data_IF_441847743982
#
_entry.id   IF_441847743982
#
_cell.length_a   1.000
_cell.length_b   1.000
_cell.length_c   1.000
_cell.angle_alpha   90.00
_cell.angle_beta   90.00
_cell.angle_gamma   90.00
#
_symmetry.space_group_name_H-M   'P 1'
#
loop_
_entity.id
_entity.type
_entity.pdbx_description
1 polymer ?
#
# COMPACT_ATOMS: atom_id res chain seq x y z
N UNK A 1 11.37 -26.07 -36.06
CA UNK A 1 11.52 -25.28 -34.30
C UNK A 1 10.70 -26.31 -33.35
N UNK A 2 11.26 -27.26 -32.68
CA UNK A 2 10.82 -27.78 -31.42
C UNK A 2 9.68 -26.85 -30.20
N UNK A 3 8.31 -26.64 -30.92
CA UNK A 3 7.81 -26.45 -29.38
C UNK A 3 7.73 -26.72 -27.93
N UNK A 4 8.13 -25.53 -27.62
CA UNK A 4 8.47 -25.52 -25.97
C UNK A 4 7.52 -26.51 -24.93
N UNK A 5 7.47 -27.40 -24.17
CA UNK A 5 6.94 -27.94 -23.30
C UNK A 5 6.39 -26.61 -22.36
N UNK A 6 4.70 -26.33 -22.19
CA UNK A 6 4.16 -25.38 -20.84
C UNK A 6 4.59 -25.63 -20.36
N UNK A 7 5.43 -24.62 -19.46
CA UNK A 7 5.76 -24.35 -17.94
C UNK A 7 4.19 -24.75 -16.80
N UNK A 8 4.88 -25.73 -15.80
CA UNK A 8 3.76 -26.36 -14.94
C UNK A 8 4.19 -25.13 -13.62
N UNK A 9 3.15 -24.56 -13.19
CA UNK A 9 3.13 -23.61 -12.60
C UNK A 9 2.24 -23.85 -10.89
N UNK A 10 3.27 -23.88 -10.13
CA UNK A 10 2.46 -24.11 -8.81
C UNK A 10 2.11 -22.65 -8.09
N UNK A 11 0.72 -22.30 -8.24
CA UNK A 11 0.62 -20.60 -7.86
C UNK A 11 -0.04 -20.23 -6.62
N UNK A 12 0.27 -19.53 -6.12
CA UNK A 12 0.59 -19.15 -4.26
C UNK A 12 0.10 -17.88 -4.95
N UNK A 13 -1.08 -17.28 -4.80
CA UNK A 13 -1.42 -16.34 -4.90
C UNK A 13 -3.19 -16.21 -4.19
N UNK A 14 -3.47 -14.46 -4.05
CA UNK A 14 -4.68 -14.32 -3.40
C UNK A 14 -4.68 -12.92 -3.80
N UNK A 15 -6.19 -12.16 -4.05
CA UNK A 15 -7.32 -11.18 -4.38
C UNK A 15 -7.02 -10.73 -5.75
N UNK A 16 -7.37 -9.41 -5.83
CA UNK A 16 -7.53 -8.74 -7.26
C UNK A 16 -6.26 -9.08 -8.51
N UNK A 17 -5.18 -9.21 -7.73
CA UNK A 17 -4.19 -8.83 -8.83
C UNK A 17 -3.93 -10.34 -9.35
N UNK A 18 -3.99 -11.63 -8.11
CA UNK A 18 -4.06 -12.83 -8.82
C UNK A 18 -5.34 -12.95 -9.97
N UNK A 19 -6.03 -13.06 -10.00
CA UNK A 19 -7.13 -13.29 -10.58
C UNK A 19 -6.99 -12.59 -11.83
N UNK A 20 -6.32 -11.07 -11.58
CA UNK A 20 -5.94 -11.07 -13.55
C UNK A 20 -4.92 -11.71 -13.63
N UNK A 21 -4.03 -11.59 -13.08
CA UNK A 21 -2.73 -12.85 -13.53
C UNK A 21 -3.22 -14.14 -14.12
N UNK A 22 -4.39 -14.93 -13.26
CA UNK A 22 -4.62 -16.04 -13.36
C UNK A 22 -5.10 -16.29 -15.03
N UNK A 23 -6.14 -15.18 -15.24
CA UNK A 23 -6.92 -15.20 -16.33
C UNK A 23 -5.98 -14.88 -17.88
N UNK A 24 -5.15 -14.14 -17.67
CA UNK A 24 -3.64 -14.26 -18.63
C UNK A 24 -3.25 -15.75 -18.69
N UNK A 25 -2.37 -16.16 -17.40
CA UNK A 25 -1.97 -17.40 -17.42
C UNK A 25 -2.64 -18.69 -18.01
N UNK A 26 -3.96 -18.62 -17.86
CA UNK A 26 -4.66 -20.22 -18.10
C UNK A 26 -5.58 -19.65 -20.29
N UNK A 27 -5.06 -18.51 -20.27
CA UNK A 27 -6.09 -18.16 -21.71
C UNK A 27 -4.25 -18.61 -22.50
N UNK A 28 -3.10 -18.66 -22.11
CA UNK A 28 -2.02 -18.87 -22.89
C UNK A 28 -1.62 -20.61 -22.67
N UNK A 29 -1.79 -21.34 -23.72
CA UNK A 29 -1.16 -22.71 -24.34
C UNK A 29 0.63 -22.92 -23.54
N UNK A 30 1.34 -21.90 -23.47
CA UNK A 30 3.10 -22.15 -23.07
C UNK A 30 2.45 -21.89 -21.43
N UNK A 31 1.81 -22.08 -20.87
CA UNK A 31 1.46 -22.11 -19.39
C UNK A 31 0.74 -22.98 -18.70
N UNK A 32 0.61 -24.00 -17.77
CA UNK A 32 -0.04 -24.46 -17.13
C UNK A 32 -0.16 -24.59 -15.48
N UNK A 33 -0.98 -24.23 -14.77
CA UNK A 33 -1.41 -24.19 -13.68
C UNK A 33 -1.88 -25.22 -12.52
N UNK A 34 -0.68 -25.97 -12.16
CA UNK A 34 -0.48 -27.38 -11.47
C UNK A 34 -1.80 -27.18 -10.62
N UNK A 35 -1.51 -25.96 -9.54
CA UNK A 35 -2.34 -26.12 -8.49
C UNK A 35 -2.64 -24.61 -7.76
N UNK A 36 -3.05 -24.36 -7.15
CA UNK A 36 -3.19 -22.75 -6.61
C UNK A 36 -3.44 -23.08 -4.91
N UNK A 37 -2.68 -22.38 -4.25
CA UNK A 37 -2.46 -21.92 -2.17
C UNK A 37 -3.29 -20.57 -2.15
N UNK A 38 -4.12 -20.67 -1.91
CA UNK A 38 -4.73 -19.20 -1.57
C UNK A 38 -4.32 -19.09 -0.06
N UNK A 39 -4.00 -17.26 0.41
CA UNK A 39 -3.83 -17.42 1.59
C UNK A 39 -4.99 -18.05 2.79
N UNK A 40 -4.10 -18.56 3.83
CA UNK A 40 -4.80 -19.22 4.83
C UNK A 40 -6.49 -18.90 5.04
N UNK A 41 -6.29 -17.66 5.54
CA UNK A 41 -7.37 -16.87 6.22
C UNK A 41 -7.96 -16.08 5.47
N UNK A 42 -7.37 -16.07 4.06
CA UNK A 42 -8.73 -15.64 3.41
C UNK A 42 -9.81 -16.61 2.13
N UNK A 43 -11.06 -16.13 1.89
CA UNK A 43 -11.78 -16.67 1.48
C UNK A 43 -12.20 -16.34 -0.19
N UNK A 44 -11.24 -15.54 -0.86
CA UNK A 44 -10.95 -15.65 -2.04
C UNK A 44 -11.96 -16.47 -2.81
N UNK A 45 -13.34 -16.42 -2.95
CA UNK A 45 -14.38 -17.03 -3.35
C UNK A 45 -13.93 -17.02 -5.17
N UNK A 46 -13.54 -15.95 -5.82
CA UNK A 46 -13.38 -15.45 -7.10
C UNK A 46 -12.24 -16.19 -7.32
N UNK A 47 -10.98 -16.92 -7.12
CA UNK A 47 -10.26 -17.56 -7.17
C UNK A 47 -10.12 -19.34 -7.13
N UNK A 48 -11.15 -18.93 -5.83
CA UNK A 48 -11.56 -20.76 -6.11
C UNK A 48 -12.92 -21.37 -6.65
N UNK A 49 -13.43 -20.42 -7.65
CA UNK A 49 -14.54 -20.38 -8.39
C UNK A 49 -13.61 -21.45 -9.48
N UNK A 50 -12.45 -19.87 -9.92
CA UNK A 50 -11.69 -20.69 -10.94
C UNK A 50 -11.13 -21.69 -11.02
N UNK A 51 -10.70 -21.69 -9.98
CA UNK A 51 -9.90 -22.93 -9.92
C UNK A 51 -10.62 -24.39 -9.67
N UNK A 52 -11.94 -24.49 -9.15
CA UNK A 52 -13.12 -25.09 -9.76
C UNK A 52 -13.60 -25.34 -11.28
N UNK A 53 -13.90 -23.94 -12.14
CA UNK A 53 -14.00 -23.79 -13.15
C UNK A 53 -13.08 -24.74 -14.25
N UNK A 54 -11.97 -24.50 -13.98
CA UNK A 54 -10.28 -24.91 -14.48
C UNK A 54 -10.06 -26.10 -14.82
N UNK A 55 -10.68 -26.87 -12.95
CA UNK A 55 -10.40 -28.33 -12.18
C UNK A 55 -8.98 -28.07 -12.01
N UNK A 56 -8.72 -27.24 -11.29
CA UNK A 56 -7.01 -27.10 -10.65
C UNK A 56 -7.23 -27.08 -9.20
N UNK A 57 -6.56 -28.15 -8.66
CA UNK A 57 -6.70 -28.07 -6.82
C UNK A 57 -6.13 -27.15 -6.23
N UNK A 58 -7.31 -26.63 -5.43
CA UNK A 58 -7.14 -25.45 -4.51
C UNK A 58 -6.68 -26.09 -3.18
N UNK A 59 -5.42 -26.07 -3.26
CA UNK A 59 -4.69 -26.15 -1.39
C UNK A 59 -4.30 -25.03 -0.60
N UNK A 60 -5.29 -25.55 0.64
CA UNK A 60 -5.19 -24.43 1.45
C UNK A 60 -4.14 -24.92 2.34
N UNK A 61 -3.40 -23.75 2.93
CA UNK A 61 -2.60 -24.50 3.69
C UNK A 61 -2.37 -23.71 5.00
N UNK A 62 -2.05 -23.91 6.54
CA UNK A 62 -1.87 -23.08 7.51
C UNK A 62 -0.10 -22.60 7.31
N UNK A 63 0.44 -23.70 7.14
CA UNK A 63 2.03 -23.40 7.19
C UNK A 63 2.41 -24.29 5.45
N UNK A 64 2.77 -23.08 4.55
CA UNK A 64 3.39 -23.70 3.96
C UNK A 64 5.12 -24.29 3.63
N UNK A 65 5.71 -24.04 4.61
CA UNK A 65 6.94 -24.62 5.11
C UNK A 65 6.91 -26.21 5.50
N UNK A 66 5.38 -26.69 5.83
CA UNK A 66 5.21 -28.20 6.64
C UNK A 66 5.64 -29.11 5.31
N UNK A 67 6.20 -30.30 6.58
CA UNK A 67 7.00 -31.88 5.55
C UNK A 67 5.52 -32.25 4.76
N UNK A 68 4.35 -31.94 5.47
CA UNK A 68 2.89 -32.62 4.94
C UNK A 68 2.92 -31.63 3.66
N UNK A 69 2.72 -30.36 3.69
CA UNK A 69 2.25 -29.52 2.53
C UNK A 69 3.54 -29.74 1.46
N UNK A 70 4.69 -29.75 1.86
CA UNK A 70 5.94 -30.00 0.87
C UNK A 70 5.66 -31.48 -0.34
N UNK A 71 5.75 -32.17 0.80
CA UNK A 71 5.32 -33.36 0.19
C UNK A 71 4.50 -33.67 -0.84
N UNK A 72 2.95 -33.09 -0.13
CA UNK A 72 1.88 -32.91 -1.12
C UNK A 72 2.44 -31.95 -2.14
N UNK A 73 2.70 -30.82 -2.48
CA UNK A 73 3.42 -30.34 -3.50
C UNK A 73 3.92 -30.57 -4.83
N UNK A 74 5.07 -31.59 -3.76
CA UNK A 74 6.08 -32.13 -4.83
C UNK A 74 5.88 -33.31 -5.80
N UNK A 75 4.54 -33.88 -5.03
CA UNK A 75 3.99 -34.34 -6.46
C UNK A 75 3.57 -33.73 -7.79
N UNK A 76 2.90 -32.71 -7.77
CA UNK A 76 2.92 -31.64 -9.06
C UNK A 76 4.25 -31.93 -10.18
N UNK A 77 5.17 -31.64 -9.42
CA UNK A 77 6.31 -31.64 -10.51
C UNK A 77 6.23 -30.12 -11.46
N UNK A 78 6.32 -29.13 -10.24
CA UNK A 78 5.76 -28.01 -11.31
C UNK A 78 7.54 -27.64 -11.68
N UNK A 79 7.54 -26.66 -12.56
CA UNK A 79 8.71 -25.74 -13.00
C UNK A 79 8.52 -24.98 -12.58
N UNK A 80 8.35 -24.18 -11.88
CA UNK A 80 8.22 -22.79 -11.45
C UNK A 80 7.27 -22.79 -10.28
N UNK A 81 7.65 -22.08 -9.19
CA UNK A 81 6.42 -21.40 -8.17
C UNK A 81 6.30 -19.94 -8.03
N UNK A 82 4.95 -19.64 -8.27
CA UNK A 82 4.87 -18.24 -8.53
C UNK A 82 3.99 -17.82 -7.61
N UNK A 83 4.32 -16.89 -6.62
CA UNK A 83 4.12 -15.53 -5.64
C UNK A 83 3.50 -14.82 -6.04
N UNK A 84 2.06 -14.42 -6.25
CA UNK A 84 0.95 -12.78 -6.19
C UNK A 84 0.47 -12.41 -5.28
N UNK A 85 0.53 -11.80 -4.34
CA UNK A 85 0.09 -11.21 -3.43
C UNK A 85 -0.23 -12.49 -1.94
N UNK A 86 0.94 -13.09 -1.66
CA UNK A 86 1.05 -14.16 -0.88
C UNK A 86 1.44 -13.65 0.33
N UNK A 87 1.23 -13.94 1.71
CA UNK A 87 1.32 -13.64 2.78
C UNK A 87 2.54 -14.54 3.65
N UNK A 88 2.55 -15.53 3.15
CA UNK A 88 3.38 -16.46 4.49
C UNK A 88 4.55 -16.31 3.49
N UNK A 89 6.37 -16.47 4.21
CA UNK A 89 7.34 -16.65 3.88
C UNK A 89 7.60 -17.89 3.41
N UNK A 90 8.19 -18.09 2.50
CA UNK A 90 8.94 -19.18 1.36
C UNK A 90 10.16 -19.66 2.22
N UNK A 91 10.42 -20.54 2.59
CA UNK A 91 11.92 -21.02 2.77
C UNK A 91 12.46 -22.41 2.41
N UNK A 92 13.06 -22.39 2.37
CA UNK A 92 14.44 -24.17 2.01
C UNK A 92 13.26 -25.32 2.51
N UNK A 93 13.24 -26.28 1.99
CA UNK A 93 13.35 -26.93 0.48
C UNK A 93 12.42 -26.02 -0.99
N UNK A 94 11.11 -24.96 0.01
CA UNK A 94 10.34 -24.84 -0.77
C UNK A 94 10.59 -23.72 -1.91
N UNK A 95 11.53 -22.91 -1.78
CA UNK A 95 12.15 -21.81 -2.71
C UNK A 95 13.07 -22.70 -3.85
N UNK A 96 13.57 -23.74 -3.44
CA UNK A 96 14.58 -24.54 -4.77
C UNK A 96 14.07 -25.87 -5.09
N UNK A 97 12.08 -26.37 -4.92
CA UNK A 97 12.48 -27.18 -4.99
C UNK A 97 11.53 -27.17 -7.08
N UNK A 98 11.36 -26.57 -7.35
CA UNK A 98 10.86 -26.12 -8.54
C UNK A 98 12.08 -25.72 -9.22
N UNK A 99 12.69 -26.42 -10.52
CA UNK A 99 13.73 -25.94 -11.38
C UNK A 99 14.13 -25.08 -11.69
N UNK A 100 13.43 -23.96 -12.23
CA UNK A 100 13.09 -22.43 -11.95
C UNK A 100 13.10 -21.77 -10.87
N UNK A 101 12.94 -22.26 -9.60
CA UNK A 101 13.16 -21.64 -8.07
C UNK A 101 11.82 -21.17 -8.00
N UNK A 102 11.42 -20.22 -6.78
CA UNK A 102 10.18 -19.51 -6.83
C UNK A 102 10.49 -18.27 -6.92
N UNK A 103 9.04 -17.79 -7.94
CA UNK A 103 9.43 -16.37 -8.09
C UNK A 103 8.15 -15.58 -7.42
N UNK A 104 8.73 -13.92 -7.27
CA UNK A 104 7.50 -13.32 -6.48
C UNK A 104 7.16 -11.89 -7.75
N UNK A 105 5.82 -11.44 -7.78
CA UNK A 105 5.54 -10.29 -8.76
C UNK A 105 4.99 -9.36 -7.11
N UNK A 106 6.05 -7.83 -7.08
CA UNK A 106 5.67 -7.19 -5.85
C UNK A 106 5.28 -5.63 -6.80
N UNK A 107 4.64 -5.11 -5.93
CA UNK A 107 4.30 -3.58 -6.76
C UNK A 107 5.30 -2.63 -6.14
N UNK A 108 6.59 -2.83 -6.14
CA UNK A 108 7.76 -1.79 -6.14
C UNK A 108 8.47 -1.71 -6.81
N UNK A 109 9.31 -0.78 -6.81
CA UNK A 109 10.80 -0.40 -7.40
C UNK A 109 11.97 -0.95 -6.66
N UNK A 110 12.18 -2.35 -7.03
CA UNK A 110 13.34 -2.64 -6.40
C UNK A 110 14.43 -2.69 -7.15
N UNK A 111 15.43 -2.30 -6.03
CA UNK A 111 16.16 -2.52 -4.74
C UNK A 111 15.54 -1.51 -3.65
N UNK A 112 14.40 -0.87 -4.16
CA UNK A 112 14.21 0.58 -3.01
C UNK A 112 12.28 -0.11 -2.81
N UNK A 113 11.60 -0.16 -1.93
CA UNK A 113 10.29 0.12 -1.67
C UNK A 113 10.32 -1.71 -1.43
N UNK A 114 11.41 -1.95 -0.60
CA UNK A 114 11.02 -3.79 -0.32
C UNK A 114 9.90 -3.66 0.50
N UNK A 115 9.29 -4.89 0.66
CA UNK A 115 8.01 -5.06 2.19
C UNK A 115 6.87 -4.56 1.72
N UNK A 116 5.96 -4.10 2.72
CA UNK A 116 4.66 -3.74 2.72
C UNK A 116 4.03 -2.13 2.28
N UNK A 117 3.22 -2.28 1.85
CA UNK A 117 2.56 -0.98 2.25
C UNK A 117 2.79 -0.04 1.04
N UNK A 118 3.24 -0.57 -0.04
CA UNK A 118 4.44 0.06 -1.09
C UNK A 118 3.63 1.61 -1.85
N UNK A 119 2.50 1.60 -2.74
CA UNK A 119 1.75 2.04 -2.66
C UNK A 119 1.39 3.20 -2.04
N UNK A 120 1.17 2.99 -0.75
CA UNK A 120 1.22 4.55 0.27
C UNK A 120 2.58 5.08 0.27
N UNK A 121 3.33 3.79 0.48
CA UNK A 121 4.68 4.81 0.55
C UNK A 121 5.33 6.05 -0.42
N UNK A 122 5.21 5.38 -1.54
CA UNK A 122 5.37 5.96 -2.88
C UNK A 122 4.96 7.51 -3.09
N UNK A 123 4.05 7.37 -3.07
CA UNK A 123 2.81 8.52 -2.32
C UNK A 123 3.17 9.75 -1.50
N UNK A 124 3.83 9.00 -0.24
CA UNK A 124 3.69 9.87 1.03
C UNK A 124 5.51 10.20 0.72
N UNK A 125 6.04 9.87 0.23
CA UNK A 125 7.55 10.06 -0.66
C UNK A 125 7.48 10.86 -1.71
N UNK A 126 6.80 11.41 -1.97
CA UNK A 126 6.27 12.36 -3.25
C UNK A 126 7.02 11.71 -4.67
N UNK A 127 6.94 10.49 -5.20
CA UNK A 127 7.18 9.85 -6.05
C UNK A 127 6.97 10.09 -7.11
N UNK A 128 7.79 9.88 -8.48
CA UNK A 128 6.98 10.40 -9.78
C UNK A 128 6.65 9.25 -10.49
N UNK A 129 7.21 8.10 -10.13
CA UNK A 129 7.08 6.31 -10.38
C UNK A 129 7.03 5.77 -9.63
N UNK A 130 6.08 4.66 -9.78
CA UNK A 130 6.14 3.52 -8.86
C UNK A 130 6.58 2.41 -10.06
N UNK A 131 7.19 1.13 -9.29
CA UNK A 131 7.41 0.09 -10.15
C UNK A 131 7.13 -1.23 -9.55
N UNK A 132 7.30 -2.17 -10.59
CA UNK A 132 6.26 -3.45 -10.49
C UNK A 132 7.48 -4.58 -11.07
N UNK A 133 7.91 -5.26 -9.75
CA UNK A 133 8.96 -6.00 -9.90
C UNK A 133 8.81 -7.46 -10.19
N UNK A 134 9.51 -8.29 -10.80
CA UNK A 134 8.83 -9.91 -10.78
C UNK A 134 10.44 -10.33 -10.45
N UNK A 135 10.79 -10.78 -9.39
CA UNK A 135 12.27 -11.42 -9.05
C UNK A 135 12.10 -12.76 -8.32
N UNK A 136 13.28 -13.64 -8.63
CA UNK A 136 13.53 -14.75 -7.87
C UNK A 136 13.32 -14.17 -6.18
N UNK A 137 13.02 -15.11 -5.28
CA UNK A 137 12.91 -15.42 -3.92
C UNK A 137 13.74 -15.93 -2.97
N UNK A 138 14.06 -15.37 -2.57
CA UNK A 138 15.96 -16.04 -1.43
C UNK A 138 15.18 -16.14 -0.54
N UNK A 139 16.21 -15.65 0.63
CA UNK A 139 15.86 -16.08 2.14
C UNK A 139 15.53 -14.67 2.46
N UNK A 140 15.71 -13.42 2.01
CA UNK A 140 14.57 -12.61 2.46
C UNK A 140 13.81 -11.62 2.34
N UNK A 141 13.54 -10.56 2.41
CA UNK A 141 12.08 -10.30 2.03
C UNK A 141 12.55 -9.10 1.01
N UNK A 142 11.89 -9.74 -0.03
CA UNK A 142 12.08 -8.85 -1.78
C UNK A 142 13.40 -8.41 -1.93
N UNK A 143 14.10 -9.63 -1.95
CA UNK A 143 15.95 -8.98 -1.66
C UNK A 143 16.55 -9.85 -3.24
N UNK A 144 15.84 -10.96 -3.43
CA UNK A 144 16.35 -11.67 -5.08
C UNK A 144 16.34 -10.83 -6.20
N UNK A 145 16.83 -11.56 -6.95
CA UNK A 145 17.57 -11.11 -8.56
C UNK A 145 15.99 -10.78 -8.96
N UNK A 146 16.15 -9.48 -10.03
CA UNK A 146 14.87 -9.02 -10.75
C UNK A 146 15.05 -9.54 -12.25
N UNK A 147 13.90 -10.22 -12.23
CA UNK A 147 13.71 -10.70 -13.93
C UNK A 147 13.31 -10.15 -14.66
N UNK A 148 12.42 -9.06 -14.18
CA UNK A 148 11.70 -7.74 -14.97
C UNK A 148 11.33 -6.37 -13.86
N UNK A 149 11.51 -5.67 -14.18
CA UNK A 149 10.71 -4.51 -13.92
C UNK A 149 9.92 -3.26 -14.88
N UNK A 150 9.19 -2.99 -14.73
CA UNK A 150 8.61 -1.66 -14.94
C UNK A 150 8.14 -0.84 -14.05
N UNK A 151 7.98 0.40 -14.77
CA UNK A 151 7.71 2.13 -14.11
C UNK A 151 6.28 2.54 -15.02
N UNK A 152 5.79 2.95 -13.86
CA UNK A 152 4.21 3.46 -14.18
C UNK A 152 4.21 5.35 -13.31
N UNK A 153 4.17 6.52 -13.76
CA UNK A 153 4.23 7.72 -13.57
C UNK A 153 2.80 7.62 -12.60
N UNK A 154 3.43 8.73 -11.83
CA UNK A 154 2.31 9.14 -11.15
C UNK A 154 2.57 10.66 -10.91
N UNK A 155 1.22 11.40 -10.97
CA UNK A 155 0.57 12.37 -11.32
C UNK A 155 0.25 13.37 -10.19
N UNK A 156 -0.22 14.55 -9.49
CA UNK A 156 -0.39 14.79 -8.52
C UNK A 156 -2.31 14.71 -8.42
N UNK A 157 -2.69 14.02 -9.64
CA UNK A 157 -4.29 13.75 -9.87
C UNK A 157 -4.48 12.31 -9.02
N UNK A 158 -3.68 11.52 -9.27
CA UNK A 158 -3.35 9.88 -8.65
C UNK A 158 -3.01 10.18 -7.12
N UNK A 159 -4.23 8.93 -6.55
CA UNK A 159 -4.22 9.00 -5.07
C UNK A 159 -4.23 7.40 -4.90
N UNK A 160 -4.06 6.85 -3.91
CA UNK A 160 -3.91 5.42 -3.61
C UNK A 160 -4.83 4.47 -4.41
N UNK A 161 -5.99 4.95 -4.32
CA UNK A 161 -6.71 4.03 -5.10
C UNK A 161 -6.76 3.97 -6.48
N UNK A 162 -6.62 4.89 -7.24
CA UNK A 162 -5.99 5.00 -8.65
C UNK A 162 -4.63 3.89 -9.03
N UNK A 163 -3.46 4.05 -7.82
CA UNK A 163 -2.46 3.58 -8.29
C UNK A 163 -2.61 1.96 -8.44
N UNK A 164 -3.48 1.32 -6.76
CA UNK A 164 -3.90 0.25 -6.86
C UNK A 164 -4.76 -0.55 -7.92
N UNK A 165 -5.12 0.19 -8.57
CA UNK A 165 -6.48 -0.28 -9.60
C UNK A 165 -5.03 -0.15 -10.84
N UNK A 166 -3.83 0.71 -11.21
CA UNK A 166 -2.78 0.34 -12.04
C UNK A 166 -2.26 -0.74 -11.93
N UNK A 167 -2.04 -0.92 -10.18
CA UNK A 167 -1.34 -2.13 -10.28
C UNK A 167 -1.89 -3.85 -9.86
N UNK A 168 -3.05 -3.34 -9.91
CA UNK A 168 -4.01 -5.05 -10.27
C UNK A 168 -4.03 -5.32 -11.61
N UNK A 169 -3.81 -4.27 -12.59
CA UNK A 169 -3.78 -4.77 -13.71
C UNK A 169 -2.37 -4.89 -14.72
N UNK A 170 -1.19 -3.88 -14.25
CA UNK A 170 -0.08 -4.04 -14.70
C UNK A 170 1.19 -5.37 -13.71
N UNK A 171 0.37 -5.76 -12.39
CA UNK A 171 1.07 -6.72 -11.90
C UNK A 171 1.33 -8.23 -13.17
N UNK A 172 -0.01 -8.16 -12.89
CA UNK A 172 -0.52 -9.15 -14.10
C UNK A 172 -0.25 -9.25 -15.77
N UNK A 173 0.20 -8.00 -15.88
CA UNK A 173 1.32 -8.19 -17.23
C UNK A 173 2.46 -8.27 -17.02
N UNK A 174 3.11 -7.92 -15.92
CA UNK A 174 4.80 -7.75 -15.56
C UNK A 174 4.74 -9.15 -15.37
N UNK A 175 3.92 -9.71 -14.62
CA UNK A 175 4.47 -11.62 -14.15
C UNK A 175 4.47 -12.12 -15.62
N UNK A 176 3.28 -11.96 -16.24
CA UNK A 176 2.79 -13.02 -17.48
C UNK A 176 4.36 -12.42 -18.54
N UNK A 177 4.76 -11.67 -18.76
CA UNK A 177 5.70 -10.93 -19.47
C UNK A 177 7.36 -11.71 -18.76
N UNK A 178 7.31 -12.10 -17.62
CA UNK A 178 8.47 -12.03 -16.85
C UNK A 178 8.51 -14.07 -17.17
N UNK A 179 7.48 -14.11 -16.37
CA UNK A 179 7.15 -15.88 -17.30
C UNK A 179 7.56 -16.30 -18.70
N UNK A 180 6.84 -15.55 -19.72
CA UNK A 180 7.23 -15.35 -21.02
C UNK A 180 8.71 -15.82 -21.15
N UNK A 181 9.48 -14.66 -20.69
CA UNK A 181 11.24 -14.76 -20.96
C UNK A 181 11.85 -15.94 -20.22
N UNK A 182 11.62 -16.28 -18.83
CA UNK A 182 12.00 -17.60 -18.35
C UNK A 182 11.49 -18.98 -19.22
N UNK A 183 10.33 -19.03 -19.79
CA UNK A 183 9.97 -20.09 -20.48
C UNK A 183 10.51 -20.50 -22.14
N UNK A 184 10.82 -19.08 -22.39
CA UNK A 184 11.97 -18.98 -23.87
C UNK A 184 13.89 -18.91 -23.16
N UNK A 185 13.79 -18.91 -22.34
CA UNK A 185 15.39 -18.93 -21.64
C UNK A 185 15.57 -17.30 -21.83
N UNK A 186 15.33 -16.54 -22.35
CA UNK A 186 16.01 -15.22 -22.50
C UNK A 186 15.86 -14.46 -21.16
N UNK A 187 15.19 -14.98 -19.94
CA UNK A 187 15.26 -13.75 -18.87
C UNK A 187 16.74 -13.84 -18.62
N UNK A 188 17.34 -12.70 -18.16
CA UNK A 188 18.09 -11.76 -17.49
C UNK A 188 18.12 -11.36 -16.52
N UNK A 189 18.27 -12.11 -15.09
CA UNK A 189 18.19 -11.57 -13.79
C UNK A 189 19.29 -10.86 -13.95
N UNK A 190 18.75 -9.85 -13.42
CA UNK A 190 19.81 -8.48 -12.17
C UNK A 190 19.48 -8.40 -10.70
N UNK A 191 21.21 -8.78 -10.49
CA UNK A 191 21.10 -8.42 -9.22
C UNK A 191 20.59 -7.25 -8.46
N UNK A 192 20.10 -6.97 -7.12
CA UNK A 192 19.43 -5.62 -6.82
C UNK A 192 20.96 -4.97 -6.09
N UNK A 193 22.08 -5.84 -5.68
CA UNK A 193 23.10 -4.69 -5.31
C UNK A 193 24.10 -4.35 -6.43
N UNK A 194 23.78 -4.63 -7.78
CA UNK A 194 24.37 -4.38 -9.30
C UNK A 194 23.26 -2.50 -8.98
N UNK A 195 22.10 -2.47 -8.83
CA UNK A 195 21.60 -1.22 -9.12
C UNK A 195 21.58 -0.48 -7.98
N UNK A 196 21.75 -1.01 -6.79
CA UNK A 196 22.33 -0.27 -5.47
C UNK A 196 22.26 -1.07 -4.38
N UNK A 197 23.63 -0.60 -3.65
CA UNK A 197 24.03 -1.85 -2.23
C UNK A 197 23.15 -1.74 -1.59
N UNK A 198 22.42 -1.09 -1.08
CA UNK A 198 21.31 -0.66 0.05
C UNK A 198 20.43 -1.08 -0.33
N UNK A 199 19.63 -0.20 -0.79
CA UNK A 199 18.43 -0.52 -0.96
C UNK A 199 17.63 0.03 -0.19
N UNK A 200 15.89 -0.13 -0.18
CA UNK A 200 15.07 0.33 1.61
C UNK A 200 13.84 -0.85 1.91
N UNK A 201 13.92 -0.78 2.76
CA UNK A 201 12.44 -1.50 3.21
C UNK A 201 11.09 -0.69 3.58
N UNK A 202 10.33 -0.82 3.14
CA UNK A 202 8.82 -0.20 3.33
C UNK A 202 7.66 -1.40 4.80
N UNK A 203 8.34 -0.80 5.92
CA UNK A 203 6.61 -1.44 6.94
C UNK A 203 5.62 -1.52 6.32
N UNK A 204 5.29 -2.53 7.32
CA UNK A 204 3.19 -2.81 7.42
C UNK A 204 3.33 -1.40 7.86
N UNK A 205 1.85 -0.77 7.41
CA UNK A 205 1.20 0.74 7.65
C UNK A 205 0.34 -0.02 9.21
N UNK A 206 0.33 0.67 10.15
CA UNK A 206 -0.04 0.19 11.23
C UNK A 206 -1.47 0.82 11.64
N UNK A 207 -2.43 0.31 12.53
CA UNK A 207 -3.31 1.10 12.92
C UNK A 207 -2.64 2.77 14.49
N UNK A 208 -2.78 3.58 14.07
CA UNK A 208 -2.22 4.98 14.27
C UNK A 208 -1.62 5.63 13.70
N UNK A 209 -0.92 4.91 12.13
CA UNK A 209 0.15 5.59 11.02
C UNK A 209 -0.75 6.43 10.24
N UNK A 210 -2.52 6.30 10.54
CA UNK A 210 -3.48 7.20 9.58
C UNK A 210 -3.36 8.72 10.14
N UNK A 211 -2.52 8.88 11.04
CA UNK A 211 -2.67 10.32 11.56
C UNK A 211 -1.88 11.52 10.85
N UNK A 212 -2.64 13.11 10.84
CA UNK A 212 -2.17 14.07 9.88
C UNK A 212 -1.17 14.50 11.12
N UNK A 213 0.04 14.96 10.70
CA UNK A 213 0.88 15.65 11.16
C UNK A 213 1.02 17.34 10.46
N UNK A 214 0.50 18.15 10.86
CA UNK A 214 -0.37 19.67 10.80
C UNK A 214 0.82 20.28 10.80
N UNK A 215 1.95 20.27 11.51
CA UNK A 215 3.30 20.89 11.42
C UNK A 215 4.51 20.59 10.35
N UNK A 216 3.53 20.10 9.05
CA UNK A 216 4.91 19.15 8.12
C UNK A 216 4.29 20.30 6.91
N UNK A 217 5.10 20.28 6.02
CA UNK A 217 4.58 20.83 4.41
C UNK A 217 3.33 20.62 3.82
N UNK A 218 2.68 21.70 3.24
CA UNK A 218 1.41 21.40 2.34
C UNK A 218 1.79 20.15 1.13
N UNK A 219 2.78 19.57 1.25
CA UNK A 219 2.97 19.01 0.21
C UNK A 219 2.99 17.76 0.65
N UNK A 220 3.73 17.45 1.93
CA UNK A 220 3.58 16.47 2.77
C UNK A 220 2.10 15.99 2.71
N UNK A 221 1.14 17.20 3.61
CA UNK A 221 0.12 16.77 3.64
C UNK A 221 -0.73 16.27 2.73
N UNK A 222 -0.48 16.91 1.69
CA UNK A 222 -1.51 16.31 0.20
C UNK A 222 -1.11 15.37 -0.05
N UNK A 223 0.44 14.38 -0.03
CA UNK A 223 0.87 13.09 -0.29
C UNK A 223 0.13 12.01 0.73
N UNK A 224 0.26 12.66 2.10
CA UNK A 224 0.04 11.97 3.29
C UNK A 224 -1.18 11.70 2.69
N UNK A 225 -2.75 12.61 2.45
CA UNK A 225 -3.91 12.77 2.68
C UNK A 225 -4.26 11.45 1.20
N UNK A 226 -3.56 11.79 -0.16
CA UNK A 226 -4.32 11.06 -1.41
C UNK A 226 -3.41 9.35 -1.08
N UNK A 227 -2.18 9.05 -0.03
CA UNK A 227 -1.76 7.71 0.15
C UNK A 227 -2.66 7.05 1.25
N UNK A 228 -3.56 7.81 1.73
CA UNK A 228 -4.61 7.14 2.19
C UNK A 228 -6.31 7.13 1.77
N UNK A 229 -6.36 7.34 0.56
CA UNK A 229 -7.39 7.53 -0.39
C UNK A 229 -7.92 5.66 -0.27
N UNK A 230 -8.49 5.59 0.13
CA UNK A 230 -9.57 4.26 -0.02
C UNK A 230 -11.04 4.43 0.85
N UNK A 231 -12.20 3.87 0.67
CA UNK A 231 -13.33 3.36 1.84
C UNK A 231 -13.05 3.30 2.94
N UNK A 232 -12.15 2.68 3.35
CA UNK A 232 -11.95 1.42 4.12
C UNK A 232 -10.16 2.33 4.95
N UNK A 233 -9.64 3.33 4.21
CA UNK A 233 -8.65 4.70 5.06
C UNK A 233 -9.16 5.76 5.21
N UNK A 234 -8.57 6.62 4.79
CA UNK A 234 -8.53 8.25 5.13
C UNK A 234 -7.56 8.60 6.11
N UNK A 235 -7.00 9.88 6.33
CA UNK A 235 -6.21 10.10 7.00
C UNK A 235 -7.02 10.42 8.01
N UNK A 236 -6.49 10.29 9.04
CA UNK A 236 -6.79 11.07 10.15
C UNK A 236 -6.77 12.49 11.47
N UNK A 237 -7.36 13.13 11.47
CA UNK A 237 -7.48 14.20 12.88
C UNK A 237 -8.16 14.52 13.49
N UNK A 238 -8.10 15.96 14.74
CA UNK A 238 -8.82 15.46 15.83
C UNK A 238 -9.48 17.15 15.61
N UNK A 239 -10.14 17.57 16.03
CA UNK A 239 -10.80 18.99 16.18
C UNK A 239 -11.89 18.86 17.50
N UNK A 240 -11.63 20.46 18.53
CA UNK A 240 -11.87 20.73 19.13
C UNK A 240 -12.98 21.79 18.68
N UNK A 241 -14.37 21.60 19.34
CA UNK A 241 -15.60 22.59 18.69
C UNK A 241 -16.25 22.46 19.41
N UNK A 242 -17.04 24.14 20.54
CA UNK A 242 -17.91 23.86 21.42
C UNK A 242 -17.78 23.27 22.25
N UNK A 243 -16.15 22.73 22.86
CA UNK A 243 -16.02 22.24 24.31
C UNK A 243 -15.92 20.75 24.22
N UNK A 244 -16.12 20.10 22.49
CA UNK A 244 -16.39 18.84 22.16
C UNK A 244 -14.82 18.31 21.46
N UNK A 245 -14.59 17.31 21.95
CA UNK A 245 -13.85 16.80 20.73
C UNK A 245 -13.89 15.70 19.67
N UNK A 246 -13.75 15.65 18.52
CA UNK A 246 -14.18 14.81 17.10
C UNK A 246 -12.99 14.65 16.59
N UNK A 247 -13.15 13.07 15.94
CA UNK A 247 -12.35 12.74 14.93
C UNK A 247 -12.94 13.45 13.61
N UNK A 248 -12.13 13.46 12.77
CA UNK A 248 -12.42 13.85 11.49
C UNK A 248 -11.45 12.92 10.57
N UNK A 249 -12.34 12.03 9.57
CA UNK A 249 -11.34 11.48 8.54
C UNK A 249 -11.84 12.00 7.41
N UNK A 250 -10.24 12.09 6.85
CA UNK A 250 -10.16 13.17 5.62
C UNK A 250 -9.93 11.91 4.05
N UNK A 251 -10.70 12.12 3.37
CA UNK A 251 -9.87 11.26 2.06
C UNK A 251 -9.64 11.93 0.94
N UNK A 252 -9.46 13.41 0.59
CA UNK A 252 -9.33 14.05 -0.48
C UNK A 252 -8.93 15.69 0.04
N UNK A 253 -7.79 15.88 -0.26
CA UNK A 253 -7.11 17.27 -0.51
C UNK A 253 -6.46 17.49 -2.11
N UNK A 254 -6.26 18.86 -2.36
CA UNK A 254 -5.95 19.17 -3.70
C UNK A 254 -4.65 20.38 -2.54
N UNK A 255 -3.21 20.19 -3.26
CA UNK A 255 -2.04 20.72 -3.13
C UNK A 255 -2.84 22.07 -4.07
N UNK A 256 -2.37 23.25 -3.33
CA UNK A 256 -2.82 24.46 -4.48
C UNK A 256 -1.60 25.40 -4.37
N UNK A 257 -0.94 25.21 -5.47
CA UNK A 257 0.55 25.71 -6.17
C UNK A 257 0.46 27.14 -6.12
N UNK A 258 -0.69 27.99 -6.03
CA UNK A 258 -0.20 29.21 -5.95
C UNK A 258 -0.79 29.82 -4.49
N UNK A 259 -0.75 29.35 -3.45
CA UNK A 259 -1.24 29.67 -2.11
C UNK A 259 0.23 30.98 -1.62
N UNK A 260 -0.29 31.78 -1.05
CA UNK A 260 0.65 32.17 -0.40
C UNK A 260 1.30 31.49 0.87
N UNK A 261 2.79 32.11 0.47
CA UNK A 261 3.54 30.86 1.98
C UNK A 261 3.33 32.29 3.01
N UNK A 262 2.96 31.70 3.96
CA UNK A 262 2.90 32.82 5.35
C UNK A 262 2.87 31.79 6.16
N UNK A 263 3.28 32.56 7.74
CA UNK A 263 3.32 32.13 9.21
C UNK A 263 1.76 32.09 9.94
N UNK A 264 1.61 30.97 10.59
CA UNK A 264 -0.15 31.36 11.29
C UNK A 264 -0.12 29.81 11.54
N UNK A 265 -0.79 29.33 12.83
CA UNK A 265 -1.19 28.15 13.09
C UNK A 265 -1.49 27.22 12.64
N UNK A 266 -0.45 26.22 12.21
CA UNK A 266 -1.34 24.95 11.40
C UNK A 266 -2.04 24.29 12.02
N UNK A 267 -2.60 23.61 11.02
CA UNK A 267 -4.19 22.80 11.09
C UNK A 267 -5.10 23.63 11.39
N UNK A 268 -5.33 25.21 11.81
CA UNK A 268 -6.02 25.98 11.54
C UNK A 268 -6.94 26.21 10.46
N UNK A 269 -8.21 25.77 10.53
CA UNK A 269 -9.30 26.20 9.26
C UNK A 269 -9.12 27.67 9.18
N UNK A 270 -8.62 28.23 7.92
CA UNK A 270 -8.44 29.83 7.74
C UNK A 270 -9.36 30.04 6.67
N UNK A 271 -10.11 28.88 6.22
CA UNK A 271 -11.04 29.50 5.28
C UNK A 271 -12.45 28.45 4.91
N UNK A 272 -13.56 28.39 4.64
CA UNK A 272 -14.48 27.82 3.91
C UNK A 272 -15.33 27.75 2.85
N UNK A 273 -15.20 27.46 2.09
CA UNK A 273 -15.71 27.65 0.46
C UNK A 273 -17.27 26.88 0.65
N UNK A 274 -18.77 26.83 0.21
CA UNK A 274 -19.70 26.32 0.66
C UNK A 274 -19.39 25.96 -1.24
N UNK A 275 -20.19 24.65 -1.28
CA UNK A 275 -20.34 23.81 -2.45
C UNK A 275 -22.40 23.46 -2.22
N UNK A 276 -23.29 23.78 -2.99
CA UNK A 276 -24.48 23.49 -2.85
C UNK A 276 -24.59 21.87 -3.37
N UNK A 277 -25.33 21.43 -2.58
CA UNK A 277 -25.65 19.80 -2.40
C UNK A 277 -24.20 19.11 -2.09
N UNK A 278 -23.06 19.86 -1.50
CA UNK A 278 -22.11 19.05 -1.10
C UNK A 278 -21.64 19.58 0.06
N UNK A 279 -20.29 19.30 0.88
CA UNK A 279 -19.86 19.20 2.06
C UNK A 279 -19.05 20.18 1.48
N UNK A 280 -18.63 21.88 2.34
CA UNK A 280 -18.14 22.24 2.05
C UNK A 280 -16.14 22.11 1.95
N UNK A 281 -15.60 23.20 1.07
CA UNK A 281 -14.40 22.99 1.13
C UNK A 281 -13.77 23.65 2.14
N UNK A 282 -12.57 22.73 3.16
CA UNK A 282 -11.66 23.68 4.11
C UNK A 282 -10.41 23.97 3.61
N UNK A 283 -10.65 25.38 3.98
CA UNK A 283 -8.90 25.59 3.20
C UNK A 283 -8.37 25.91 4.99
N UNK A 284 -7.09 24.76 5.18
CA UNK A 284 -6.20 24.59 6.34
C UNK A 284 -4.57 24.79 6.24
N UNK A 285 -4.55 25.89 7.72
CA UNK A 285 -3.50 25.90 7.42
C UNK A 285 -2.08 24.83 7.44
N UNK A 286 -0.96 24.90 7.01
CA UNK A 286 0.10 24.27 6.93
C UNK A 286 1.40 24.36 7.82
N UNK A 287 2.69 23.95 7.83
CA UNK A 287 4.06 24.52 8.32
C UNK A 287 3.92 25.58 6.99
N UNK A 288 4.17 25.84 6.17
CA UNK A 288 4.31 26.48 5.00
C UNK A 288 3.33 27.40 4.48
N UNK A 289 1.99 26.59 4.04
CA UNK A 289 1.23 27.74 3.07
C UNK A 289 -0.01 26.66 3.84
N UNK A 290 -0.97 26.57 2.55
CA UNK A 290 -2.24 26.00 2.93
C UNK A 290 -2.65 25.25 2.26
N UNK A 291 -3.46 23.92 2.36
CA UNK A 291 -3.99 23.15 1.53
C UNK A 291 -5.67 23.17 1.70
N UNK A 292 -6.69 23.11 0.39
CA UNK A 292 -7.86 22.51 0.64
C UNK A 292 -8.12 20.82 0.44
N UNK A 293 -9.51 20.77 1.56
CA UNK A 293 -9.84 19.42 1.73
C UNK A 293 -11.13 19.35 1.18
N UNK A 294 -11.73 18.52 0.58
CA UNK A 294 -12.84 18.61 -0.08
C UNK A 294 -13.57 16.83 0.23
N UNK A 295 -12.86 16.19 0.55
CA UNK A 295 -13.94 15.21 0.97
C UNK A 295 -13.59 14.31 2.33
N UNK A 296 -14.55 14.18 3.65
CA UNK A 296 -14.03 14.31 5.16
C UNK A 296 -15.32 13.17 5.70
N UNK A 297 -15.16 12.95 6.78
CA UNK A 297 -16.31 12.61 7.18
C UNK A 297 -15.87 13.30 8.95
N UNK A 298 -17.19 14.42 9.54
CA UNK A 298 -17.10 13.87 10.58
C UNK A 298 -18.52 14.66 11.40
N UNK A 299 -18.84 14.43 12.74
CA UNK A 299 -19.72 15.09 13.44
C UNK A 299 -19.63 16.24 13.40
N UNK A 300 -18.26 17.23 13.97
CA UNK A 300 -18.69 18.48 14.07
C UNK A 300 -18.95 19.20 13.33
N UNK A 301 -19.59 20.42 13.84
CA UNK A 301 -19.85 21.39 13.04
C UNK A 301 -18.75 22.69 12.82
N UNK A 302 -17.71 22.20 11.90
CA UNK A 302 -16.48 23.26 11.62
C UNK A 302 -16.92 24.77 11.37
N UNK A 303 -15.76 25.31 12.08
CA UNK A 303 -16.05 26.88 11.69
C UNK A 303 -14.27 27.48 10.75
N UNK A 304 -14.31 28.46 10.67
CA UNK A 304 -12.81 28.89 10.66
C UNK A 304 -12.59 29.57 11.93
N UNK A 305 -11.54 29.31 12.35
CA UNK A 305 -10.51 29.30 13.50
C UNK A 305 -10.21 28.09 14.15
N UNK A 306 -11.41 26.91 14.02
CA UNK A 306 -11.19 25.73 14.53
C UNK A 306 -9.97 25.18 14.35
N UNK A 307 -9.04 24.64 14.91
CA UNK A 307 -8.13 23.65 14.70
C UNK A 307 -7.94 22.48 14.97
N UNK A 308 -7.58 21.46 13.30
CA UNK A 308 -7.07 20.13 13.34
C UNK A 308 -5.86 19.94 14.27
N UNK A 309 -5.87 18.98 14.70
CA UNK A 309 -4.47 18.64 15.60
C UNK A 309 -4.46 17.09 15.48
N UNK A 310 -3.23 16.51 15.96
CA UNK A 310 -2.64 15.08 16.09
C UNK A 310 -3.31 14.97 17.60
N UNK A 311 -3.90 13.80 18.19
CA UNK A 311 -4.03 13.48 19.60
C UNK A 311 -2.47 12.96 20.66
N UNK A 312 -2.58 13.47 22.04
CA UNK A 312 -0.76 13.69 22.46
C UNK A 312 -1.15 11.89 22.81
N UNK A 313 0.12 11.35 22.66
CA UNK A 313 0.20 9.93 23.12
C UNK A 313 0.19 9.36 21.70
N UNK A 314 -0.14 9.99 20.36
CA UNK A 314 0.06 8.96 19.22
C UNK A 314 1.52 9.81 18.37
N UNK A 315 2.38 10.65 18.74
CA UNK A 315 3.36 11.48 18.17
C UNK A 315 4.55 10.30 18.34
N UNK A 316 4.73 8.85 19.16
CA UNK A 316 5.74 8.45 19.42
C UNK A 316 5.65 6.77 19.27
N UNK A 317 5.40 6.88 17.80
CA UNK A 317 5.81 5.12 17.09
C UNK A 317 6.69 5.11 15.72
N UNK A 318 7.00 6.48 15.56
CA UNK A 318 8.22 6.89 14.94
C UNK A 318 9.24 6.69 15.21
N UNK A 319 10.22 5.39 15.39
CA UNK A 319 11.37 4.77 16.24
C UNK A 319 11.21 4.39 17.57
N UNK A 320 10.84 3.06 17.58
CA UNK A 320 11.46 2.65 18.66
C UNK A 320 11.17 0.98 18.38
N UNK A 321 11.78 -0.16 17.82
CA UNK A 321 11.40 -1.13 18.32
C UNK A 321 11.58 -1.58 19.48
N UNK A 322 11.15 -2.42 20.48
CA UNK A 322 11.78 -2.99 21.80
C UNK A 322 9.38 -2.71 22.48
N UNK A 323 9.13 -4.15 22.72
CA UNK A 323 8.05 -4.39 23.56
C UNK A 323 8.35 -3.99 25.17
N UNK A 324 7.13 -3.19 25.52
CA UNK A 324 6.71 -3.72 26.83
C UNK A 324 5.19 -3.25 26.49
N UNK A 325 3.84 -3.54 26.86
CA UNK A 325 3.04 -3.40 27.30
C UNK A 325 2.86 -1.84 28.46
N UNK A 326 2.77 -0.55 27.87
CA UNK A 326 2.34 0.19 29.15
C UNK A 326 1.00 0.37 29.00
N UNK A 327 0.05 0.32 29.77
CA UNK A 327 -1.48 0.64 29.96
C UNK A 327 -1.25 2.05 30.08
N UNK A 328 -1.50 2.72 29.58
CA UNK A 328 -1.67 4.07 29.32
C UNK A 328 -3.11 4.55 29.73
N UNK A 329 -3.39 5.02 31.34
CA UNK A 329 -4.45 5.39 31.07
C UNK A 329 -4.11 7.62 30.51
N UNK A 330 -5.07 8.22 30.34
CA UNK A 330 -5.07 9.51 29.34
C UNK A 330 -4.76 10.16 30.77
N UNK A 331 -3.73 11.05 31.26
CA UNK A 331 -3.67 12.51 32.00
C UNK A 331 -4.15 13.63 30.69
N UNK A 332 -5.26 13.80 30.91
CA UNK A 332 -6.00 14.91 30.36
C UNK A 332 -4.82 16.21 30.69
N UNK A 333 -4.21 17.14 30.06
CA UNK A 333 -4.17 18.27 30.08
C UNK A 333 -5.39 19.21 30.73
N UNK A 334 -4.97 19.77 31.55
CA UNK A 334 -6.61 20.93 32.01
C UNK A 334 -6.32 22.07 30.64
N UNK A 335 -6.62 22.20 29.96
CA UNK A 335 -7.02 23.17 29.13
C UNK A 335 -7.81 24.47 29.59
N UNK A 336 -7.15 25.38 30.23
CA UNK A 336 -8.13 26.66 30.83
C UNK A 336 -8.50 27.56 29.88
N UNK A 337 -9.61 27.50 29.57
CA UNK A 337 -9.99 28.77 28.36
C UNK A 337 -9.21 30.30 28.19
N UNK A 338 -8.57 30.88 28.29
CA UNK A 338 -8.38 32.34 28.85
C UNK A 338 -9.54 32.95 27.96
N UNK A 339 -9.97 33.81 29.13
CA UNK A 339 -11.45 34.41 29.26
C UNK A 339 -11.16 35.52 27.62
N UNK A 340 -12.27 35.49 27.16
CA UNK A 340 -12.06 36.04 25.37
C UNK A 340 -12.06 37.60 25.66
N UNK A 341 -11.26 38.68 24.71
CA UNK A 341 -11.18 39.87 25.43
C UNK A 341 -12.36 40.52 24.59
N UNK A 342 -12.99 41.58 25.11
CA UNK A 342 -13.84 42.55 24.61
C UNK A 342 -14.02 42.41 22.96
N UNK A 343 -14.84 42.67 22.23
CA UNK A 343 -15.58 42.85 21.10
C UNK A 343 -14.78 44.08 20.03
N UNK A 344 -14.38 44.48 19.04
CA UNK A 344 -14.27 46.07 18.06
C UNK A 344 -12.52 44.61 17.81
N UNK A 345 -11.86 44.92 16.60
CA UNK A 345 -12.34 45.78 15.42
C UNK A 345 -11.98 45.20 14.29
N UNK A 346 -12.86 45.30 13.21
CA UNK A 346 -13.26 45.13 11.89
C UNK A 346 -11.27 45.68 11.42
N UNK A 347 -10.97 44.63 10.29
CA UNK A 347 -9.96 45.02 8.81
C UNK A 347 -10.09 43.42 8.10
#
# INVERSE_FOLDING_TARGET
MRKLKPLKIGYFADGIWAHNAFEKLISCNDFHIAFITPRFYSTDETLKTLATTYNIPYIKAKNINSPAFLSQIAAFECDIFVSMSFDQIFKEPLISMPRLKSINCHAGKLPFYRGRNVLNWVLINDEKSFGISVHYIDSGIDTGDIILQREFPISDEDCYSTLLHTAHTECAQVLFSALMLLHKGEAKPIKQTDIHKIGFYCPARIAGDEWIHWDKPSRFIFNFIRALNAPDLGALTQVCTQGDTFKVRIFKAHFLSNAPCYIATPGVIVGIQKREGHKPILIVKTQDSTISISEYITEAKLRIGDRFFTPIGYEHNILTGGGDKVKNTPIIPAYRPHKAPPKRWVA
#
